data_IF_182100939587
#
_entry.id   IF_182100939587
#
_cell.length_a   1.000
_cell.length_b   1.000
_cell.length_c   1.000
_cell.angle_alpha   90.00
_cell.angle_beta   90.00
_cell.angle_gamma   90.00
#
_symmetry.space_group_name_H-M   'P 1'
#
loop_
_entity.id
_entity.type
_entity.pdbx_description
1 polymer ?
#
# COMPACT_ATOMS: atom_id res chain seq x y z
N UNK A 1 -9.29 -16.35 -31.24
CA UNK A 1 -9.99 -17.08 -32.16
C UNK A 1 -10.12 -15.74 -33.13
N UNK A 2 -10.64 -14.72 -32.83
CA UNK A 2 -10.96 -13.72 -33.68
C UNK A 2 -9.70 -13.37 -34.75
N UNK A 3 -8.78 -13.30 -34.29
CA UNK A 3 -7.52 -12.95 -35.07
C UNK A 3 -6.85 -14.29 -36.13
N UNK A 4 -7.85 -15.26 -35.99
CA UNK A 4 -7.33 -16.40 -36.73
C UNK A 4 -8.01 -16.96 -37.78
N UNK A 5 -9.34 -16.51 -37.73
CA UNK A 5 -10.32 -16.11 -38.68
C UNK A 5 -9.76 -15.07 -39.68
N UNK A 6 -8.79 -14.17 -39.60
CA UNK A 6 -8.45 -12.89 -40.48
C UNK A 6 -7.86 -13.63 -41.05
N UNK A 7 -6.79 -14.76 -40.95
CA UNK A 7 -5.94 -15.22 -41.33
C UNK A 7 -6.36 -16.28 -42.79
N UNK A 8 -7.75 -16.80 -42.13
CA UNK A 8 -7.77 -18.20 -42.92
C UNK A 8 -9.24 -17.97 -44.30
N UNK A 9 -9.31 -16.40 -44.12
CA UNK A 9 -10.80 -15.90 -44.87
C UNK A 9 -10.30 -15.24 -46.35
N UNK A 10 -8.58 -15.38 -46.58
CA UNK A 10 -7.93 -15.58 -47.97
C UNK A 10 -8.71 -16.30 -48.76
N UNK A 11 -9.52 -17.13 -48.82
CA UNK A 11 -10.38 -18.24 -49.11
C UNK A 11 -11.43 -17.26 -50.11
N UNK A 12 -11.09 -17.65 -51.16
CA UNK A 12 -11.65 -16.91 -52.57
C UNK A 12 -13.03 -17.16 -52.56
N UNK A 13 -13.71 -16.09 -51.92
CA UNK A 13 -15.77 -15.80 -52.06
C UNK A 13 -16.28 -16.12 -53.18
N UNK A 14 -17.11 -16.84 -52.85
CA UNK A 14 -17.52 -17.43 -54.30
C UNK A 14 -18.56 -16.58 -54.88
N UNK A 15 -18.69 -15.17 -54.00
CA UNK A 15 -19.55 -14.47 -54.63
C UNK A 15 -19.22 -12.84 -54.69
N UNK A 16 -17.66 -12.81 -54.94
CA UNK A 16 -17.29 -11.38 -55.43
C UNK A 16 -16.84 -10.82 -54.00
N UNK A 17 -16.01 -9.60 -54.26
CA UNK A 17 -15.34 -8.66 -53.16
C UNK A 17 -16.81 -8.09 -52.94
N UNK A 18 -17.55 -8.21 -52.11
CA UNK A 18 -18.80 -7.51 -51.39
C UNK A 18 -18.37 -6.85 -50.12
N UNK A 19 -17.34 -5.50 -50.27
CA UNK A 19 -17.01 -5.03 -49.41
C UNK A 19 -18.13 -4.17 -48.25
N UNK A 20 -19.06 -4.52 -48.44
CA UNK A 20 -20.15 -4.68 -46.71
C UNK A 20 -19.86 -5.99 -45.96
N UNK A 21 -19.00 -7.02 -46.71
CA UNK A 21 -18.87 -8.07 -45.86
C UNK A 21 -17.36 -8.40 -44.56
N UNK A 22 -17.18 -7.39 -44.96
CA UNK A 22 -15.63 -7.09 -43.75
C UNK A 22 -16.32 -6.86 -42.34
N UNK A 23 -15.87 -7.68 -41.22
CA UNK A 23 -16.36 -7.57 -39.77
C UNK A 23 -15.37 -6.05 -39.97
N UNK A 24 -16.34 -5.23 -38.97
CA UNK A 24 -16.40 -4.04 -38.61
C UNK A 24 -15.82 -4.66 -37.25
N UNK A 25 -14.74 -3.97 -37.07
CA UNK A 25 -14.25 -4.01 -35.74
C UNK A 25 -15.20 -3.46 -35.17
N UNK A 26 -15.65 -3.92 -34.14
CA UNK A 26 -16.50 -3.57 -32.50
C UNK A 26 -16.07 -2.54 -32.52
N UNK A 27 -16.32 -0.86 -32.44
CA UNK A 27 -15.67 -0.21 -31.89
C UNK A 27 -15.59 -0.39 -30.11
N UNK A 28 -14.29 -0.27 -29.46
CA UNK A 28 -14.50 -0.38 -28.09
C UNK A 28 -14.68 0.87 -27.48
N UNK A 29 -15.90 0.85 -26.46
CA UNK A 29 -16.59 2.72 -25.97
C UNK A 29 -15.15 2.82 -25.18
N UNK A 30 -14.84 4.02 -25.37
CA UNK A 30 -13.81 5.10 -24.23
C UNK A 30 -13.97 4.55 -23.04
N UNK A 31 -14.92 3.74 -22.28
CA UNK A 31 -14.67 4.03 -21.02
C UNK A 31 -13.93 3.46 -19.99
N UNK A 32 -12.60 3.58 -20.71
CA UNK A 32 -11.09 3.65 -19.75
C UNK A 32 -11.06 4.94 -18.76
N UNK A 33 -11.57 5.94 -19.41
CA UNK A 33 -11.53 7.20 -18.97
C UNK A 33 -12.81 7.36 -18.01
N UNK A 34 -13.49 6.32 -17.75
CA UNK A 34 -14.38 7.01 -16.45
C UNK A 34 -13.94 5.59 -15.31
N UNK A 35 -13.08 5.05 -15.48
CA UNK A 35 -12.84 4.37 -14.57
C UNK A 35 -11.70 4.69 -13.49
N UNK A 36 -12.30 4.57 -12.32
CA UNK A 36 -11.31 4.52 -11.07
C UNK A 36 -9.96 4.27 -11.44
N UNK A 37 -8.88 4.71 -11.52
CA UNK A 37 -7.15 4.38 -11.37
C UNK A 37 -7.15 3.10 -10.61
N UNK A 38 -7.76 3.54 -9.19
CA UNK A 38 -7.60 2.30 -8.19
C UNK A 38 -8.71 0.76 -8.84
N UNK A 39 -9.52 0.80 -9.33
CA UNK A 39 -10.31 -0.48 -9.75
C UNK A 39 -9.83 -1.14 -11.49
N UNK A 40 -8.90 -0.07 -12.22
CA UNK A 40 -8.16 -0.45 -13.23
C UNK A 40 -7.02 -1.73 -12.28
N UNK A 41 -6.33 -0.62 -11.75
CA UNK A 41 -4.99 -1.56 -11.39
C UNK A 41 -5.31 -2.48 -10.10
N UNK A 42 -6.68 -2.54 -9.49
CA UNK A 42 -7.00 -4.15 -9.07
C UNK A 42 -6.92 -5.08 -9.95
N UNK A 43 -7.98 -4.61 -11.21
CA UNK A 43 -8.26 -5.56 -12.58
C UNK A 43 -7.11 -6.57 -12.73
N UNK A 44 -6.29 -5.65 -13.26
CA UNK A 44 -4.67 -5.61 -13.42
C UNK A 44 -4.22 -6.86 -12.53
N UNK A 45 -4.05 -6.67 -11.46
CA UNK A 45 -3.35 -7.40 -10.48
C UNK A 45 -4.15 -9.11 -10.24
N UNK A 46 -5.36 -8.69 -10.35
CA UNK A 46 -6.12 -9.94 -10.34
C UNK A 46 -6.20 -10.67 -11.58
N UNK A 47 -6.00 -10.14 -12.76
CA UNK A 47 -5.98 -11.11 -14.03
C UNK A 47 -4.63 -11.60 -13.62
N UNK A 48 -3.61 -10.74 -13.70
CA UNK A 48 -2.03 -10.95 -14.30
C UNK A 48 -1.03 -11.20 -13.00
N UNK A 49 -1.56 -10.90 -11.61
CA UNK A 49 -0.95 -11.49 -10.50
C UNK A 49 -0.19 -10.27 -10.17
N UNK A 50 0.18 -9.41 -10.58
CA UNK A 50 0.72 -8.08 -10.23
C UNK A 50 0.44 -6.94 -10.94
N UNK A 51 0.88 -5.55 -10.33
CA UNK A 51 0.32 -4.34 -10.84
C UNK A 51 1.49 -4.47 -11.79
N UNK A 52 0.83 -3.64 -13.49
CA UNK A 52 1.75 -3.64 -14.74
C UNK A 52 2.11 -2.09 -15.34
N UNK A 53 0.82 -0.98 -14.62
CA UNK A 53 0.35 -0.23 -15.26
C UNK A 53 1.14 1.09 -14.19
N UNK A 54 0.88 0.99 -12.83
CA UNK A 54 1.00 1.79 -11.96
C UNK A 54 1.28 1.19 -10.74
N UNK A 55 1.73 1.35 -9.46
CA UNK A 55 1.88 0.71 -8.77
C UNK A 55 0.85 1.56 -7.35
N UNK A 56 -0.34 1.09 -6.92
CA UNK A 56 -1.58 1.83 -5.99
C UNK A 56 -0.46 3.45 -4.91
N UNK A 57 0.40 2.61 -4.27
CA UNK A 57 1.13 3.97 -3.58
C UNK A 57 1.81 5.06 -4.54
N UNK A 58 2.16 5.02 -5.66
CA UNK A 58 2.77 5.91 -6.77
C UNK A 58 2.34 7.39 -6.30
N UNK A 59 1.07 7.60 -5.89
CA UNK A 59 0.49 8.61 -5.91
C UNK A 59 0.80 9.41 -4.14
N UNK A 60 1.77 8.83 -3.07
CA UNK A 60 1.96 9.23 -2.33
C UNK A 60 3.17 8.82 -1.89
N UNK A 61 4.34 8.87 -3.27
CA UNK A 61 5.29 8.96 -2.81
C UNK A 61 6.17 10.26 -2.46
N UNK A 62 5.39 11.19 -2.59
CA UNK A 62 6.10 12.24 -0.99
C UNK A 62 5.85 11.66 0.32
N UNK A 63 4.85 11.24 0.94
CA UNK A 63 5.09 10.81 2.26
C UNK A 63 5.76 9.75 2.28
N UNK A 64 6.01 8.86 1.03
CA UNK A 64 6.72 7.60 1.75
C UNK A 64 8.09 7.83 1.89
N UNK A 65 8.76 8.82 1.08
CA UNK A 65 10.19 8.87 0.67
C UNK A 65 10.66 10.25 2.04
N UNK A 66 9.45 10.55 2.83
CA UNK A 66 9.64 11.17 3.97
C UNK A 66 9.06 10.94 5.12
N UNK A 67 8.10 10.25 5.04
CA UNK A 67 7.50 9.83 6.60
C UNK A 67 7.94 8.06 7.04
N UNK A 68 8.29 7.49 5.88
CA UNK A 68 8.46 6.08 6.03
C UNK A 68 10.36 5.70 6.60
N UNK A 69 10.56 5.07 7.80
CA UNK A 69 11.73 4.55 8.08
C UNK A 69 12.33 3.40 7.20
N UNK A 70 11.33 2.39 6.84
CA UNK A 70 12.23 1.10 6.48
C UNK A 70 10.56 0.42 5.75
N UNK A 71 11.59 -0.38 4.74
CA UNK A 71 9.98 -1.09 4.18
C UNK A 71 9.34 -2.13 4.75
N UNK A 72 8.41 -2.47 4.43
CA UNK A 72 7.87 -4.14 4.91
C UNK A 72 8.71 -5.34 5.36
N UNK A 73 9.99 -5.48 4.07
CA UNK A 73 10.70 -6.49 4.19
C UNK A 73 11.40 -6.42 5.13
N UNK A 74 12.10 -5.18 4.98
CA UNK A 74 12.85 -4.67 6.11
C UNK A 74 12.92 -4.73 7.74
N UNK A 75 11.35 -4.43 7.86
CA UNK A 75 10.82 -4.52 9.38
C UNK A 75 10.86 -5.43 9.44
N UNK A 76 10.56 -7.11 8.47
CA UNK A 76 10.78 -7.81 8.96
C UNK A 76 11.90 -8.44 9.53
N UNK A 77 12.72 -8.24 8.45
CA UNK A 77 14.09 -8.81 8.91
C UNK A 77 15.23 -7.96 10.31
N UNK A 78 14.18 -6.64 10.65
CA UNK A 78 14.77 -6.23 11.91
C UNK A 78 13.91 -6.60 13.07
N UNK A 79 12.54 -7.83 13.01
CA UNK A 79 11.89 -8.09 14.01
C UNK A 79 12.41 -8.98 13.75
N UNK A 80 13.45 -9.78 13.01
CA UNK A 80 14.18 -11.39 13.13
C UNK A 80 15.36 -11.55 13.96
N UNK A 81 16.04 -9.92 13.54
CA UNK A 81 17.35 -9.95 14.30
C UNK A 81 17.56 -9.16 15.47
N UNK A 82 16.30 -9.19 15.67
CA UNK A 82 16.34 -8.16 17.05
C UNK A 82 16.96 -8.86 17.75
N UNK A 83 17.95 -7.66 19.20
CA UNK A 83 17.91 -8.45 20.13
C UNK A 83 18.12 -7.22 21.29
N UNK A 84 17.74 -7.17 22.56
CA UNK A 84 17.38 -6.39 23.47
C UNK A 84 18.28 -5.46 23.37
N UNK A 85 19.19 -5.06 22.97
CA UNK A 85 19.60 -3.65 23.00
C UNK A 85 18.81 -2.82 21.88
N UNK A 86 18.19 -3.89 21.09
CA UNK A 86 17.16 -2.84 20.22
C UNK A 86 15.98 -2.93 20.46
N UNK A 87 15.63 -3.43 21.71
CA UNK A 87 14.00 -3.25 21.69
C UNK A 87 13.76 -2.15 22.22
N UNK A 88 12.89 -1.53 21.52
CA UNK A 88 11.90 -0.37 21.69
C UNK A 88 12.38 0.82 20.58
N UNK A 89 13.23 0.32 19.40
CA UNK A 89 13.43 0.83 18.25
C UNK A 89 11.87 1.14 17.85
N UNK A 90 11.90 2.95 17.38
CA UNK A 90 10.58 3.10 16.70
C UNK A 90 10.93 3.06 15.37
N UNK A 91 10.25 2.64 14.58
CA UNK A 91 10.31 2.35 13.36
C UNK A 91 8.35 2.86 12.54
N UNK A 92 8.63 3.87 11.30
CA UNK A 92 7.66 3.72 10.48
C UNK A 92 7.44 3.08 9.36
N UNK A 93 6.49 2.63 8.60
CA UNK A 93 6.53 1.78 8.06
C UNK A 93 4.84 2.04 6.85
N UNK A 94 5.18 1.97 5.64
CA UNK A 94 3.69 2.21 5.11
C UNK A 94 3.35 1.22 4.38
N UNK A 95 2.12 0.99 3.73
CA UNK A 95 2.09 -0.13 2.68
C UNK A 95 0.34 -0.33 2.22
N UNK A 96 -0.06 -0.87 1.59
CA UNK A 96 -1.48 -0.95 0.56
C UNK A 96 -2.16 -2.19 1.59
N UNK A 97 -3.47 -2.00 2.47
CA UNK A 97 -4.00 -3.15 2.62
C UNK A 97 -4.18 -4.29 1.71
N UNK A 98 -3.87 -5.70 1.29
CA UNK A 98 -4.60 -6.14 0.77
C UNK A 98 -5.59 -7.35 0.88
N UNK A 99 -5.61 -7.65 2.17
CA UNK A 99 -6.31 -8.65 3.04
C UNK A 99 -6.37 -7.96 4.21
N UNK A 100 -7.80 -8.20 5.04
CA UNK A 100 -8.20 -7.86 5.98
C UNK A 100 -9.02 -8.68 6.72
N UNK A 101 -8.70 -9.23 7.38
CA UNK A 101 -10.34 -10.19 8.42
C UNK A 101 -10.42 -10.28 10.33
N UNK A 102 -11.62 -10.01 10.44
CA UNK A 102 -11.56 -10.52 11.85
C UNK A 102 -11.78 -11.80 12.26
N UNK A 103 -11.29 -12.09 13.31
CA UNK A 103 -11.23 -13.39 13.77
C UNK A 103 -11.28 -13.12 15.50
N UNK A 104 -11.33 -14.48 15.70
CA UNK A 104 -12.01 -14.74 17.23
C UNK A 104 -10.83 -15.42 17.98
N UNK A 105 -10.36 -15.15 19.35
CA UNK A 105 -9.18 -15.92 20.13
C UNK A 105 -10.10 -17.09 20.75
N UNK A 106 -9.40 -18.13 21.02
CA UNK A 106 -9.88 -19.50 21.92
C UNK A 106 -10.45 -18.95 23.18
N UNK A 107 -10.10 -17.53 23.59
CA UNK A 107 -11.19 -16.70 24.69
C UNK A 107 -12.43 -16.07 24.45
N UNK A 108 -12.76 -15.92 23.16
CA UNK A 108 -13.75 -15.18 23.03
C UNK A 108 -13.53 -13.93 22.29
N UNK A 109 -12.45 -13.47 22.70
CA UNK A 109 -11.59 -11.88 22.11
C UNK A 109 -11.43 -11.65 20.41
N UNK A 110 -12.19 -10.66 20.51
CA UNK A 110 -11.71 -10.33 18.55
C UNK A 110 -10.78 -9.77 18.32
N UNK A 111 -9.95 -9.82 17.28
CA UNK A 111 -8.29 -9.75 17.08
C UNK A 111 -8.80 -9.83 15.12
N UNK A 112 -7.68 -8.43 14.82
CA UNK A 112 -7.85 -8.45 13.23
C UNK A 112 -6.63 -9.13 12.81
N UNK A 113 -6.55 -9.99 11.82
CA UNK A 113 -5.41 -10.14 11.13
C UNK A 113 -5.50 -9.32 9.60
N UNK A 114 -4.61 -8.19 9.20
CA UNK A 114 -4.54 -7.76 7.82
C UNK A 114 -3.10 -7.75 7.11
N UNK A 115 -3.34 -8.12 6.30
CA UNK A 115 -1.74 -8.14 4.99
C UNK A 115 -1.64 -6.79 4.42
N UNK A 116 -0.52 -6.03 4.32
CA UNK A 116 -0.13 -4.91 4.22
C UNK A 116 1.18 -5.39 3.21
N UNK A 117 1.56 -4.44 1.99
CA UNK A 117 1.79 -4.77 0.73
C UNK A 117 2.46 -3.49 0.80
N UNK A 118 3.92 -3.34 0.34
CA UNK A 118 4.51 -2.28 -0.25
C UNK A 118 5.25 -2.56 -1.57
N UNK A 119 6.61 -1.62 -2.38
CA UNK A 119 7.11 -1.79 -3.35
C UNK A 119 8.11 -3.52 -3.47
N UNK A 120 8.47 -3.42 -2.28
CA UNK A 120 9.87 -4.53 -1.54
C UNK A 120 8.71 -5.86 -1.22
N UNK A 121 7.99 -5.72 -0.36
CA UNK A 121 7.58 -7.64 0.21
C UNK A 121 6.08 -7.01 1.14
N UNK A 122 5.34 -7.65 2.39
CA UNK A 122 4.61 -7.99 2.44
C UNK A 122 5.11 -8.14 4.20
N UNK A 123 3.71 -7.64 5.01
CA UNK A 123 3.65 -7.55 6.62
C UNK A 123 2.39 -8.38 7.21
N UNK A 124 2.40 -9.25 7.96
CA UNK A 124 1.46 -9.41 8.84
C UNK A 124 0.92 -9.29 9.57
N UNK A 125 -0.24 -7.95 10.14
CA UNK A 125 -0.16 -7.07 10.97
C UNK A 125 -1.26 -7.85 11.94
N UNK A 126 -1.39 -7.97 12.91
CA UNK A 126 -2.40 -8.91 14.08
C UNK A 126 -2.57 -7.96 14.90
N UNK A 127 -3.77 -7.19 15.35
CA UNK A 127 -3.91 -6.22 16.49
C UNK A 127 -5.17 -7.19 17.17
N UNK A 128 -4.52 -6.93 18.65
CA UNK A 128 -5.69 -7.57 19.58
C UNK A 128 -6.34 -6.59 20.86
N UNK A 129 -7.29 -6.58 21.12
CA UNK A 129 -8.09 -5.95 22.62
C UNK A 129 -7.89 -4.86 21.58
N UNK A 130 -7.56 -3.70 22.89
CA UNK A 130 -7.91 -2.32 22.59
C UNK A 130 -7.51 -1.77 21.25
N UNK A 131 -6.35 -2.12 20.75
CA UNK A 131 -5.83 -1.86 19.48
C UNK A 131 -6.39 -2.32 18.34
N UNK A 132 -7.36 -3.37 18.37
CA UNK A 132 -8.25 -3.90 17.17
C UNK A 132 -8.99 -2.74 17.40
N UNK A 133 -9.81 -2.49 18.41
CA UNK A 133 -10.68 -1.76 18.28
C UNK A 133 -10.58 -0.41 17.90
N UNK A 134 -9.45 0.14 18.46
CA UNK A 134 -9.11 1.81 18.00
C UNK A 134 -8.68 1.72 16.29
N UNK A 135 -8.34 0.86 16.17
CA UNK A 135 -7.25 0.85 14.56
C UNK A 135 -8.14 0.33 13.89
N UNK A 136 -9.37 -0.96 13.84
CA UNK A 136 -10.20 -1.57 13.03
C UNK A 136 -10.64 -0.56 11.80
N UNK A 137 -11.13 0.63 11.97
CA UNK A 137 -11.42 1.54 11.01
C UNK A 137 -11.04 1.77 9.91
N UNK A 138 -9.58 1.99 10.35
CA UNK A 138 -8.44 1.76 8.86
C UNK A 138 -8.00 0.49 8.49
N UNK A 139 -8.78 -0.61 8.82
CA UNK A 139 -8.41 -1.68 8.00
C UNK A 139 -8.95 -2.25 7.38
N UNK A 140 -9.40 -1.10 6.11
CA UNK A 140 -10.21 -2.00 5.01
C UNK A 140 -8.89 -2.08 4.17
N UNK A 141 -9.79 -3.12 2.79
CA UNK A 141 -9.02 -3.43 1.67
C UNK A 141 -8.72 -2.22 1.03
N UNK A 142 -8.13 -2.20 0.35
CA UNK A 142 -7.20 -0.93 -0.53
C UNK A 142 -7.29 0.36 -0.06
N UNK A 143 -6.67 0.47 1.37
CA UNK A 143 -6.44 1.50 2.31
C UNK A 143 -5.00 1.58 2.24
N UNK A 144 -4.44 2.41 2.15
CA UNK A 144 -3.17 3.07 2.12
C UNK A 144 -2.87 3.80 3.21
N UNK A 145 -1.84 2.60 4.22
CA UNK A 145 -1.72 3.32 5.50
C UNK A 145 -0.38 3.39 5.99
N UNK A 146 -0.09 4.31 6.96
CA UNK A 146 0.74 4.43 7.62
C UNK A 146 1.08 4.20 9.00
N UNK A 147 1.92 3.36 9.37
CA UNK A 147 2.18 2.88 10.75
C UNK A 147 3.12 3.28 11.14
N UNK A 148 3.44 4.11 12.55
CA UNK A 148 3.80 4.55 13.54
C UNK A 148 3.57 3.11 14.44
N UNK A 149 5.19 2.49 14.98
CA UNK A 149 5.43 1.68 16.13
C UNK A 149 6.56 1.63 16.83
N UNK A 150 6.32 0.33 17.37
CA UNK A 150 8.18 -0.14 17.39
C UNK A 150 8.41 -1.49 17.63
N UNK A 151 9.57 -1.99 18.01
CA UNK A 151 9.62 -3.29 17.96
C UNK A 151 9.94 -3.52 19.58
N UNK A 152 8.86 -4.88 19.71
CA UNK A 152 9.09 -4.48 21.18
C UNK A 152 8.99 -6.35 21.49
N UNK A 153 9.85 -7.23 22.87
CA UNK A 153 9.25 -8.25 22.87
C UNK A 153 7.75 -8.49 22.89
N UNK A 154 7.63 -9.76 22.58
CA UNK A 154 6.32 -10.17 22.86
C UNK A 154 6.21 -11.06 24.22
N UNK A 155 4.80 -10.88 24.80
CA UNK A 155 4.75 -11.34 25.68
C UNK A 155 5.26 -12.63 25.86
N UNK A 156 6.39 -12.74 27.04
CA UNK A 156 6.75 -14.02 27.36
C UNK A 156 6.59 -14.20 28.50
N UNK A 157 5.49 -15.42 28.69
CA UNK A 157 5.42 -16.19 29.75
C UNK A 157 6.32 -16.15 30.69
N UNK A 158 6.73 -15.74 32.08
CA UNK A 158 7.94 -16.02 31.95
C UNK A 158 7.55 -17.78 32.80
N UNK A 159 8.58 -18.80 32.41
CA UNK A 159 8.70 -20.43 33.27
C UNK A 159 8.63 -20.03 34.47
N UNK A 160 7.75 -21.13 34.83
CA UNK A 160 6.95 -20.61 36.48
C UNK A 160 8.41 -21.02 37.00
N UNK A 161 8.67 -20.17 38.36
CA UNK A 161 9.83 -20.47 39.43
C UNK A 161 10.39 -22.39 39.48
N UNK A 162 11.61 -22.91 39.24
CA UNK A 162 11.26 -24.20 38.98
C UNK A 162 11.82 -25.03 37.74
N UNK A 163 11.76 -24.59 37.15
CA UNK A 163 11.81 -25.39 35.40
C UNK A 163 13.59 -25.10 35.32
N UNK A 164 14.31 -25.62 35.06
CA UNK A 164 15.58 -25.57 35.21
C UNK A 164 15.72 -25.08 33.41
N UNK A 165 16.33 -24.04 33.09
CA UNK A 165 17.14 -23.23 32.76
C UNK A 165 17.51 -23.77 31.35
N UNK A 166 16.41 -24.04 30.56
CA UNK A 166 16.94 -24.44 29.56
C UNK A 166 17.71 -23.61 28.40
N UNK A 167 18.54 -23.71 27.79
CA UNK A 167 19.50 -22.89 26.46
C UNK A 167 18.70 -22.11 26.12
N UNK A 168 18.89 -20.56 26.04
CA UNK A 168 18.45 -19.28 25.46
C UNK A 168 17.42 -19.47 24.23
N UNK A 169 16.15 -19.94 25.17
CA UNK A 169 15.03 -19.26 23.73
C UNK A 169 15.13 -17.68 23.39
N UNK A 170 15.55 -17.67 21.92
CA UNK A 170 15.57 -16.49 21.76
C UNK A 170 13.99 -15.49 21.89
N UNK A 171 14.37 -14.86 22.74
CA UNK A 171 12.67 -13.93 23.40
C UNK A 171 12.41 -13.25 21.60
N UNK A 172 11.15 -13.84 21.07
CA UNK A 172 10.44 -13.39 20.35
C UNK A 172 9.93 -12.13 20.34
N UNK A 173 10.52 -10.98 18.91
CA UNK A 173 10.19 -9.81 19.06
C UNK A 173 9.04 -9.83 18.23
N UNK A 174 8.45 -8.44 18.22
CA UNK A 174 7.19 -8.53 17.63
C UNK A 174 6.84 -6.88 17.23
N UNK A 175 6.26 -6.33 16.12
CA UNK A 175 5.80 -5.03 15.71
C UNK A 175 4.85 -4.66 16.48
N UNK A 176 4.70 -3.63 17.54
CA UNK A 176 3.54 -2.94 18.37
C UNK A 176 3.17 -1.92 17.51
N UNK A 177 2.06 -1.65 17.28
CA UNK A 177 1.02 -0.84 16.64
C UNK A 177 1.36 0.41 17.53
N UNK A 178 1.70 2.08 17.58
CA UNK A 178 1.49 2.79 18.33
C UNK A 178 0.39 4.20 17.76
N UNK A 179 0.12 3.89 16.67
CA UNK A 179 -0.38 4.77 15.46
C UNK A 179 -0.79 4.47 14.30
N UNK A 180 -2.08 4.25 13.73
CA UNK A 180 -1.91 4.15 12.42
C UNK A 180 -3.09 5.61 11.74
N UNK A 181 -2.27 5.54 10.59
CA UNK A 181 -3.07 7.05 10.10
C UNK A 181 -3.11 6.47 8.18
N UNK A 182 -3.84 7.13 7.53
CA UNK A 182 -4.37 6.81 6.08
C UNK A 182 -2.82 7.44 5.62
N UNK A 183 -2.52 6.75 4.37
CA UNK A 183 -1.28 7.61 3.96
C UNK A 183 -1.33 8.84 3.45
N UNK A 184 -2.49 9.25 3.04
CA UNK A 184 -3.00 10.47 2.05
C UNK A 184 -2.98 11.38 3.26
N UNK A 185 -3.34 11.58 4.62
CA UNK A 185 -3.57 12.40 5.91
C UNK A 185 -2.09 12.39 6.41
N UNK A 186 -1.18 11.99 6.24
CA UNK A 186 0.25 12.23 6.91
C UNK A 186 0.97 13.09 7.10
N UNK A 187 0.69 13.90 5.54
CA UNK A 187 1.40 14.79 5.09
C UNK A 187 0.55 16.36 5.75
N UNK A 188 -0.72 16.40 6.04
CA UNK A 188 -1.40 17.62 6.59
C UNK A 188 -0.85 17.02 8.12
N UNK A 189 -1.01 15.93 8.50
CA UNK A 189 -0.32 16.17 10.19
C UNK A 189 1.03 16.23 10.57
N UNK A 190 1.65 15.49 9.82
CA UNK A 190 3.28 15.42 9.88
C UNK A 190 3.86 17.10 9.57
N UNK A 191 3.44 17.78 8.74
CA UNK A 191 4.00 18.41 7.54
C UNK A 191 3.26 20.37 8.58
N UNK A 192 4.80 20.39 9.54
CA UNK A 192 4.22 21.78 10.04
C UNK A 192 4.72 23.17 9.27
N UNK A 193 5.47 23.19 8.60
CA UNK A 193 6.48 24.13 8.00
C UNK A 193 6.25 23.67 6.06
N UNK A 194 6.61 24.65 5.08
CA UNK A 194 7.00 23.86 3.99
C UNK A 194 7.68 25.22 3.59
N UNK A 195 9.48 25.18 2.66
CA UNK A 195 10.04 26.55 3.05
C UNK A 195 10.53 25.94 1.37
N UNK A 196 10.13 27.35 0.27
CA UNK A 196 10.90 26.98 -0.97
C UNK A 196 11.75 27.47 -1.14
N UNK A 197 12.90 27.20 -0.90
CA UNK A 197 14.57 28.02 -1.05
C UNK A 197 14.69 28.17 -3.13
N UNK A 198 14.72 29.32 -3.33
CA UNK A 198 15.39 29.71 -4.85
C UNK A 198 15.99 30.65 -5.40
N UNK A 199 16.93 30.63 -6.17
CA UNK A 199 17.91 31.45 -6.51
C UNK A 199 17.33 32.92 -7.57
N UNK A 200 17.66 33.65 -7.34
CA UNK A 200 17.53 35.09 -8.02
C UNK A 200 17.00 34.75 -9.24
N UNK A 201 17.86 33.97 -9.82
CA UNK A 201 17.30 33.95 -11.73
C UNK A 201 16.16 33.06 -11.78
N UNK A 202 15.44 31.68 -10.66
CA UNK A 202 14.59 31.34 -10.83
C UNK A 202 13.38 32.37 -10.54
N UNK A 203 13.35 33.00 -9.88
CA UNK A 203 12.26 34.24 -9.87
C UNK A 203 11.78 35.23 -10.32
N UNK A 204 11.09 33.96 -11.72
CA UNK A 204 10.32 35.05 -12.89
C UNK A 204 8.80 35.57 -12.43
N UNK A 205 8.49 36.27 -13.32
CA UNK A 205 7.34 36.87 -12.76
C UNK A 205 6.27 35.56 -13.43
N UNK A 206 6.38 34.41 -14.13
CA UNK A 206 5.72 33.76 -14.38
C UNK A 206 5.58 32.90 -13.24
N UNK A 207 7.06 32.48 -13.01
CA UNK A 207 6.83 31.34 -11.89
C UNK A 207 6.42 31.91 -10.59
N UNK A 208 6.28 33.02 -9.79
CA UNK A 208 5.56 33.93 -9.05
C UNK A 208 3.97 33.88 -9.37
N UNK A 209 3.21 34.01 -10.66
CA UNK A 209 2.15 33.88 -10.72
C UNK A 209 1.32 32.10 -10.76
N UNK A 210 2.56 31.29 -11.57
CA UNK A 210 2.35 30.00 -11.09
C UNK A 210 2.05 29.44 -9.56
N UNK A 211 2.65 30.26 -8.38
CA UNK A 211 3.06 29.92 -7.69
C UNK A 211 1.71 30.59 -6.61
N UNK A 212 1.19 31.67 -6.90
CA UNK A 212 0.06 32.34 -6.48
C UNK A 212 -1.25 31.72 -6.89
N UNK A 213 -1.46 31.31 -8.03
CA UNK A 213 -2.42 30.13 -8.31
C UNK A 213 -2.27 28.64 -7.82
N UNK A 214 -1.31 27.96 -7.46
CA UNK A 214 -1.54 26.69 -6.77
C UNK A 214 -2.00 27.37 -5.41
N UNK A 215 -1.71 28.13 -4.42
CA UNK A 215 -2.10 28.45 -3.66
C UNK A 215 -3.49 28.96 -3.19
N UNK A 216 -3.83 29.60 -4.34
CA UNK A 216 -5.22 30.19 -4.65
C UNK A 216 -6.18 28.87 -5.03
N UNK A 217 -6.16 27.72 -5.64
CA UNK A 217 -6.83 27.02 -5.99
C UNK A 217 -7.18 26.26 -4.88
N UNK A 218 -6.50 25.72 -3.62
CA UNK A 218 -6.62 25.08 -2.30
C UNK A 218 -7.26 25.79 -1.00
N UNK A 219 -7.85 26.82 -1.67
CA UNK A 219 -8.96 27.30 -0.50
C UNK A 219 -10.46 27.15 -1.07
N UNK A 220 -10.85 26.00 -1.52
CA UNK A 220 -12.30 25.78 -1.74
C UNK A 220 -12.64 24.97 -0.96
#
# INVERSE_FOLDING_TARGET
ELFRQDAESSAISLFGEVEEMKPTRPDVPDVLNEVDDMIFLQKEKELVGMYLSAHPLDKYRFELDNFVGCSLGQLEARINECTDRQAGEKVCVAGLITETGTFNTKTGRAYSKTKIEDYEGSFELALFGKDHEAFMAYLLPHNAIWIDGEIKPRFYQKPAEGASAQPQQKIPYGFRVNRIVLLGNVAEEKVKNFTIRLSTPQLTPEFRERLVQLFKDKKG
#
